data_IF_632140822915
#
_entry.id   IF_632140822915
#
_cell.length_a   1.000
_cell.length_b   1.000
_cell.length_c   1.000
_cell.angle_alpha   90.00
_cell.angle_beta   90.00
_cell.angle_gamma   90.00
#
_symmetry.space_group_name_H-M   'P 1'
#
loop_
_entity.id
_entity.type
_entity.pdbx_description
1 polymer ?
#
# COMPACT_ATOMS: atom_id res chain seq x y z
N UNK A 1 42.03 4.98 6.30
CA UNK A 1 42.16 5.68 5.21
C UNK A 1 40.30 4.90 4.56
N UNK A 2 39.79 6.37 4.35
CA UNK A 2 38.19 5.63 4.08
C UNK A 2 38.49 6.17 2.57
N UNK A 3 37.34 4.77 2.01
CA UNK A 3 37.59 5.10 0.26
C UNK A 3 36.59 6.10 0.32
N UNK A 4 36.59 6.76 -0.66
CA UNK A 4 35.55 7.70 -0.91
C UNK A 4 35.03 6.57 -2.19
N UNK A 5 33.78 6.53 -2.54
CA UNK A 5 33.27 5.96 -3.27
C UNK A 5 32.93 6.82 -4.26
N UNK A 6 33.15 6.54 -5.28
CA UNK A 6 32.64 7.71 -6.48
C UNK A 6 31.25 7.37 -6.60
N UNK A 7 30.13 8.44 -5.44
CA UNK A 7 29.38 7.79 -6.04
C UNK A 7 28.45 8.55 -7.56
N UNK A 8 29.12 9.31 -7.97
CA UNK A 8 28.74 9.42 -9.85
C UNK A 8 29.16 8.57 -10.52
N UNK A 9 30.13 7.72 -10.04
CA UNK A 9 30.44 6.80 -11.38
C UNK A 9 29.36 5.34 -10.53
N UNK A 10 29.03 5.72 -9.53
CA UNK A 10 28.15 4.24 -8.84
C UNK A 10 27.07 4.61 -9.52
N UNK A 11 26.46 5.73 -9.52
CA UNK A 11 25.00 6.53 -9.58
C UNK A 11 24.96 6.18 -11.26
N UNK A 12 26.03 6.50 -11.80
CA UNK A 12 25.72 6.67 -13.70
C UNK A 12 25.86 5.45 -14.03
N UNK A 13 26.41 4.07 -13.40
CA UNK A 13 26.58 2.59 -13.36
C UNK A 13 24.87 2.01 -13.40
N UNK A 14 24.47 2.78 -12.40
CA UNK A 14 22.94 2.25 -11.84
C UNK A 14 21.70 3.07 -12.73
N UNK A 15 22.00 4.30 -13.49
CA UNK A 15 21.37 4.59 -14.50
C UNK A 15 21.34 4.04 -15.76
N UNK A 16 19.93 3.31 -15.55
CA UNK A 16 20.14 2.40 -17.11
C UNK A 16 19.67 3.45 -18.11
N UNK A 17 18.53 4.03 -17.95
CA UNK A 17 17.91 5.19 -18.85
C UNK A 17 17.49 6.18 -18.27
N UNK A 18 17.47 7.47 -18.52
CA UNK A 18 16.68 8.68 -18.84
C UNK A 18 16.20 9.07 -19.89
N UNK A 19 14.47 9.62 -19.29
CA UNK A 19 13.33 9.70 -20.41
C UNK A 19 12.70 10.71 -20.17
N UNK A 20 12.73 11.90 -20.98
CA UNK A 20 11.98 12.87 -20.59
C UNK A 20 10.61 12.61 -20.71
N UNK A 21 9.25 12.63 -20.32
CA UNK A 21 8.15 12.46 -20.94
C UNK A 21 7.92 13.91 -21.33
N UNK A 22 7.07 13.81 -22.66
CA UNK A 22 6.30 15.50 -23.12
C UNK A 22 4.96 14.50 -23.95
N UNK A 23 4.03 15.53 -24.27
CA UNK A 23 2.90 15.18 -24.86
C UNK A 23 3.11 14.28 -26.01
N UNK A 24 4.57 14.69 -26.77
CA UNK A 24 4.74 14.36 -28.12
C UNK A 24 5.54 12.99 -27.98
N UNK A 25 6.17 12.94 -26.65
CA UNK A 25 6.93 11.73 -26.33
C UNK A 25 6.83 11.35 -24.89
N UNK A 26 5.41 10.23 -24.97
CA UNK A 26 4.96 9.72 -23.29
C UNK A 26 6.45 8.78 -23.20
N UNK A 27 6.11 8.45 -21.45
CA UNK A 27 6.54 7.37 -20.73
C UNK A 27 6.83 6.55 -21.49
N UNK A 28 8.45 5.27 -22.06
CA UNK A 28 8.15 4.13 -22.52
C UNK A 28 7.93 3.52 -21.85
N UNK A 29 7.26 2.38 -22.53
CA UNK A 29 7.01 1.01 -21.85
C UNK A 29 7.66 0.70 -20.28
N UNK A 30 6.96 -0.25 -19.49
CA UNK A 30 8.25 0.73 -18.25
C UNK A 30 9.04 -1.05 -18.19
N UNK A 31 10.36 -0.33 -18.55
CA UNK A 31 11.65 -1.61 -18.27
C UNK A 31 11.94 -2.18 -16.88
N UNK A 32 11.69 -1.75 -15.66
CA UNK A 32 12.04 -2.41 -14.36
C UNK A 32 11.16 -2.17 -13.45
N UNK A 33 11.10 -3.06 -12.87
CA UNK A 33 10.21 -3.15 -11.55
C UNK A 33 10.41 -2.01 -10.42
N UNK A 34 11.05 -1.69 -10.80
CA UNK A 34 11.56 -0.32 -10.09
C UNK A 34 11.88 1.47 -10.90
N UNK A 35 11.16 2.35 -10.22
CA UNK A 35 11.13 3.57 -11.23
C UNK A 35 11.44 4.45 -10.24
N UNK A 36 12.57 5.34 -10.57
CA UNK A 36 12.54 6.67 -9.87
C UNK A 36 11.99 7.96 -10.70
N UNK A 37 11.29 8.65 -10.32
CA UNK A 37 10.31 9.66 -11.26
C UNK A 37 10.55 10.94 -10.31
N UNK A 38 11.05 12.48 -11.66
CA UNK A 38 11.07 13.31 -11.00
C UNK A 38 9.37 14.02 -11.63
N UNK A 39 9.00 14.45 -10.68
CA UNK A 39 7.67 15.50 -11.20
C UNK A 39 7.91 16.86 -10.22
N UNK A 40 7.02 18.01 -10.96
CA UNK A 40 7.22 19.16 -10.73
C UNK A 40 7.10 19.42 -8.66
N UNK A 41 6.23 18.44 -8.30
CA UNK A 41 5.85 18.63 -6.81
C UNK A 41 6.81 17.41 -6.05
N UNK A 42 7.74 16.84 -6.57
CA UNK A 42 9.04 16.11 -6.19
C UNK A 42 9.15 15.01 -6.44
N UNK A 43 9.95 14.19 -6.01
CA UNK A 43 10.53 12.86 -6.22
C UNK A 43 9.47 11.67 -5.90
N UNK A 44 9.31 10.47 -7.06
CA UNK A 44 8.57 9.58 -6.45
C UNK A 44 9.11 8.35 -7.42
N UNK A 45 8.63 7.37 -6.23
CA UNK A 45 9.24 5.65 -6.75
C UNK A 45 8.12 4.85 -6.78
N UNK A 46 8.49 4.45 -8.17
CA UNK A 46 6.94 3.35 -9.03
C UNK A 46 7.75 1.93 -8.63
N UNK A 47 6.81 1.12 -7.99
CA UNK A 47 7.16 -0.43 -7.90
C UNK A 47 6.25 -1.35 -8.80
N UNK A 48 6.28 -2.14 -9.50
CA UNK A 48 5.76 -2.69 -10.57
C UNK A 48 5.73 -4.22 -10.43
N UNK A 49 4.58 -5.30 -10.49
CA UNK A 49 4.48 -6.73 -10.74
C UNK A 49 3.29 -6.81 -11.33
N UNK A 50 3.49 -7.70 -11.42
CA UNK A 50 1.89 -8.66 -12.03
C UNK A 50 0.62 -8.35 -12.33
N UNK A 51 0.45 -8.21 -11.03
CA UNK A 51 -1.03 -7.74 -10.28
C UNK A 51 -1.30 -6.58 -10.14
N UNK A 52 -0.28 -5.23 -9.88
CA UNK A 52 -0.29 -4.22 -9.68
C UNK A 52 0.85 -2.68 -10.14
N UNK A 53 0.91 -1.63 -10.09
CA UNK A 53 1.55 -0.72 -10.70
C UNK A 53 1.31 0.08 -8.90
N UNK A 54 2.17 0.29 -8.11
CA UNK A 54 2.35 1.39 -7.07
C UNK A 54 3.20 2.47 -6.99
N UNK A 55 2.94 3.72 -6.78
CA UNK A 55 3.38 4.84 -6.91
C UNK A 55 3.37 5.50 -5.36
N UNK A 56 4.40 5.61 -4.92
CA UNK A 56 4.72 6.72 -3.48
C UNK A 56 5.50 7.39 -3.73
N UNK A 57 5.15 9.00 -3.04
CA UNK A 57 5.97 10.11 -3.11
C UNK A 57 7.11 10.18 -1.97
N UNK A 58 8.32 10.04 -2.22
CA UNK A 58 9.57 10.02 -1.59
C UNK A 58 9.76 11.17 -0.82
N UNK A 59 9.74 12.38 -1.39
CA UNK A 59 10.10 13.61 -1.44
C UNK A 59 9.46 15.20 -1.86
N UNK A 60 9.06 15.71 -1.25
CA UNK A 60 8.30 16.83 -1.16
C UNK A 60 8.93 17.85 -1.46
N UNK A 61 9.18 18.45 -2.85
CA UNK A 61 9.73 19.89 -3.21
C UNK A 61 9.18 20.04 -4.50
N UNK A 62 9.33 21.34 -4.74
CA UNK A 62 8.94 21.75 -5.98
C UNK A 62 10.14 21.79 -6.93
N UNK A 63 10.21 21.20 -7.90
CA UNK A 63 11.29 21.16 -9.25
C UNK A 63 11.02 21.92 -10.19
N UNK A 64 12.28 22.53 -10.54
CA UNK A 64 12.52 22.95 -11.92
C UNK A 64 12.37 22.08 -13.25
N UNK A 65 12.66 20.88 -13.47
CA UNK A 65 12.62 20.05 -14.07
C UNK A 65 11.51 19.64 -14.63
N UNK A 66 10.10 19.68 -14.21
CA UNK A 66 9.07 19.39 -14.88
C UNK A 66 7.82 20.09 -14.45
N UNK A 67 7.26 20.41 -15.19
CA UNK A 67 5.69 21.14 -14.51
C UNK A 67 4.92 20.26 -14.26
N UNK A 68 4.86 18.71 -14.54
CA UNK A 68 3.59 17.92 -14.37
C UNK A 68 4.02 17.55 -12.82
N UNK A 69 2.76 17.57 -11.66
CA UNK A 69 2.45 17.13 -10.94
C UNK A 69 1.73 15.17 -10.60
N UNK A 70 2.79 15.11 -9.79
CA UNK A 70 1.93 13.50 -9.40
C UNK A 70 1.46 13.47 -8.15
N UNK A 71 0.79 12.21 -8.25
CA UNK A 71 0.18 11.67 -6.88
C UNK A 71 0.53 10.49 -6.63
N UNK A 72 0.27 10.20 -5.71
CA UNK A 72 0.38 8.72 -5.24
C UNK A 72 -0.59 8.14 -5.70
N UNK A 73 -0.38 7.01 -5.52
CA UNK A 73 -1.51 6.06 -6.28
C UNK A 73 -1.17 4.51 -6.48
N UNK A 74 -2.27 3.80 -7.41
CA UNK A 74 -2.12 2.26 -7.49
C UNK A 74 -2.91 1.81 -8.96
N UNK A 75 -2.61 1.25 -9.96
CA UNK A 75 -2.98 0.77 -10.99
C UNK A 75 -3.00 -0.80 -10.96
N UNK A 76 -4.70 -1.51 -11.09
CA UNK A 76 -4.59 -2.77 -10.96
C UNK A 76 -4.95 -3.32 -12.79
N UNK A 77 -3.78 -3.70 -12.97
CA UNK A 77 -4.03 -4.01 -14.40
C UNK A 77 -5.35 -5.27 -13.90
N UNK A 78 -5.99 -4.91 -15.44
CA UNK A 78 -7.23 -5.91 -15.45
C UNK A 78 -8.43 -5.47 -14.42
N UNK A 79 -8.12 -4.81 -13.82
CA UNK A 79 -9.43 -4.45 -12.59
C UNK A 79 -9.62 -3.05 -13.52
N UNK A 80 -10.49 -2.25 -12.43
CA UNK A 80 -10.92 -0.75 -12.77
C UNK A 80 -9.79 0.25 -11.73
N UNK A 81 -9.93 1.36 -11.76
CA UNK A 81 -9.01 2.42 -11.14
C UNK A 81 -9.29 1.98 -9.31
N UNK A 82 -10.13 1.40 -8.96
CA UNK A 82 -10.55 0.92 -7.27
C UNK A 82 -11.01 -0.37 -7.26
N UNK A 83 -10.92 -0.40 -5.96
CA UNK A 83 -11.59 -1.82 -5.27
C UNK A 83 -12.70 -1.29 -5.19
N UNK A 84 -14.14 -2.56 -5.13
CA UNK A 84 -14.76 -2.06 -4.70
C UNK A 84 -15.14 -2.36 -3.34
N UNK A 85 -15.76 -1.09 -2.66
CA UNK A 85 -15.86 -1.37 -1.10
C UNK A 85 -16.64 -2.04 -0.51
N UNK A 86 -18.08 -2.56 -1.43
CA UNK A 86 -18.37 -4.26 -0.89
C UNK A 86 -17.54 -5.27 -0.27
N UNK A 87 -16.05 -4.70 -0.33
CA UNK A 87 -15.09 -5.90 -0.05
C UNK A 87 -15.01 -5.45 1.42
N UNK A 88 -14.61 -4.28 1.51
CA UNK A 88 -14.81 -3.87 3.43
C UNK A 88 -15.99 -4.62 4.40
N UNK A 89 -17.45 -3.75 3.56
CA UNK A 89 -18.41 -4.46 4.34
C UNK A 89 -18.16 -6.37 4.38
N UNK A 90 -17.52 -7.24 3.87
CA UNK A 90 -17.27 -8.34 4.19
C UNK A 90 -16.09 -8.65 5.32
N UNK A 91 -15.06 -7.99 5.12
CA UNK A 91 -13.74 -7.55 6.08
C UNK A 91 -14.69 -7.23 7.42
N UNK A 92 -15.71 -6.23 7.18
CA UNK A 92 -16.41 -6.10 8.73
C UNK A 92 -17.13 -6.42 9.34
N UNK A 93 -17.71 -7.30 8.52
CA UNK A 93 -18.92 -8.38 9.10
C UNK A 93 -17.93 -9.46 9.86
N UNK A 94 -16.87 -9.92 9.32
CA UNK A 94 -15.89 -11.44 9.73
C UNK A 94 -15.37 -10.73 10.84
N UNK A 95 -15.15 -9.65 10.52
CA UNK A 95 -13.94 -8.76 11.81
C UNK A 95 -14.64 -9.01 13.50
N UNK A 96 -16.15 -8.44 13.30
CA UNK A 96 -16.89 -8.45 14.00
C UNK A 96 -17.51 -9.39 15.10
N UNK A 97 -17.40 -10.54 14.01
CA UNK A 97 -17.37 -11.97 15.08
C UNK A 97 -16.11 -12.91 14.89
N UNK A 98 -14.93 -12.18 14.87
CA UNK A 98 -13.95 -12.56 15.10
C UNK A 98 -13.85 -13.16 17.02
N UNK A 99 -13.65 -13.48 17.65
CA UNK A 99 -13.34 -13.86 18.86
C UNK A 99 -12.94 -15.40 19.65
N UNK A 100 -11.45 -15.12 20.58
CA UNK A 100 -11.04 -16.46 20.69
C UNK A 100 -12.11 -17.46 21.79
N UNK A 101 -11.77 -18.41 22.33
CA UNK A 101 -12.17 -19.53 23.19
C UNK A 101 -13.25 -18.93 24.17
N UNK A 102 -12.82 -17.79 25.06
CA UNK A 102 -13.46 -17.20 25.86
C UNK A 102 -14.79 -16.29 25.27
N UNK A 103 -14.59 -15.85 24.07
CA UNK A 103 -15.42 -15.38 24.02
C UNK A 103 -14.91 -13.30 23.43
N UNK A 104 -13.40 -13.02 23.69
CA UNK A 104 -13.10 -12.13 23.48
C UNK A 104 -12.58 -11.71 22.49
N UNK A 105 -12.90 -10.84 21.68
CA UNK A 105 -12.16 -10.05 20.00
C UNK A 105 -11.02 -10.57 19.70
N UNK A 106 -10.67 -10.91 19.12
CA UNK A 106 -9.21 -11.23 18.22
C UNK A 106 -9.61 -10.32 17.31
N UNK A 107 -7.80 -10.21 16.81
CA UNK A 107 -7.31 -9.75 15.48
C UNK A 107 -7.68 -10.11 14.10
N UNK A 108 -7.67 -9.58 12.73
CA UNK A 108 -7.88 -10.71 11.48
C UNK A 108 -7.11 -10.25 10.78
N UNK A 109 -6.31 -10.87 10.05
CA UNK A 109 -5.21 -10.62 8.79
C UNK A 109 -6.57 -11.11 7.83
N UNK A 110 -7.27 -10.14 6.70
CA UNK A 110 -7.79 -10.86 5.05
C UNK A 110 -6.59 -10.23 4.40
N UNK A 111 -6.97 -10.94 3.11
CA UNK A 111 -6.29 -10.48 1.61
C UNK A 111 -7.54 -10.43 0.80
N UNK A 112 -7.36 -9.13 -0.20
CA UNK A 112 -8.27 -8.80 -1.17
C UNK A 112 -7.57 -9.30 -2.22
N UNK A 113 -7.91 -10.02 -3.13
CA UNK A 113 -7.53 -11.25 -4.14
C UNK A 113 -8.65 -11.51 -5.31
N UNK A 114 -7.91 -12.17 -6.39
CA UNK A 114 -8.84 -12.52 -7.17
C UNK A 114 -7.86 -13.65 -7.85
N UNK A 115 -8.65 -15.11 -7.20
CA UNK A 115 -8.32 -16.10 -7.99
C UNK A 115 -9.21 -16.77 -9.25
N UNK A 116 -9.51 -15.61 -10.51
CA UNK A 116 -9.75 -16.36 -11.38
C UNK A 116 -11.13 -16.44 -11.05
N UNK A 117 -12.15 -16.23 -10.87
CA UNK A 117 -13.55 -15.55 -10.05
C UNK A 117 -14.10 -14.40 -10.12
N UNK A 118 -13.10 -13.61 -10.23
CA UNK A 118 -13.37 -12.70 -9.93
C UNK A 118 -12.59 -11.78 -8.03
N UNK A 119 -12.47 -10.43 -8.04
CA UNK A 119 -12.56 -10.04 -6.56
C UNK A 119 -13.41 -10.47 -5.29
N UNK A 120 -12.38 -10.93 -4.52
CA UNK A 120 -12.80 -11.75 -3.01
C UNK A 120 -11.99 -11.25 -2.09
N UNK A 121 -12.50 -11.76 -0.90
CA UNK A 121 -11.81 -11.33 0.18
C UNK A 121 -11.30 -12.94 0.84
N UNK A 122 -10.65 -13.20 1.49
CA UNK A 122 -10.10 -14.51 1.97
C UNK A 122 -9.58 -14.18 3.23
N UNK A 123 -9.84 -14.81 4.65
CA UNK A 123 -8.97 -14.76 5.21
C UNK A 123 -8.42 -15.81 5.41
N UNK A 124 -6.51 -15.63 5.12
CA UNK A 124 -6.09 -16.96 5.47
C UNK A 124 -5.67 -17.57 6.69
N UNK A 125 -5.14 -18.75 7.08
CA UNK A 125 -5.03 -19.62 7.96
C UNK A 125 -3.45 -18.33 8.86
N UNK A 126 -4.27 -18.04 9.98
CA UNK A 126 -3.59 -17.33 11.07
C UNK A 126 -3.86 -17.52 12.41
N UNK A 127 -2.68 -17.12 13.14
CA UNK A 127 -2.68 -17.37 14.45
C UNK A 127 -3.37 -16.04 15.41
N UNK A 128 -4.34 -15.72 15.75
CA UNK A 128 -4.90 -14.04 15.95
C UNK A 128 -4.60 -14.19 17.77
N UNK A 129 -4.45 -12.94 18.19
CA UNK A 129 -4.59 -12.82 19.36
C UNK A 129 -5.05 -11.54 19.31
N UNK A 130 -5.18 -10.37 20.51
CA UNK A 130 -6.11 -9.17 20.77
C UNK A 130 -5.13 -8.66 20.29
N UNK A 131 -4.17 -8.43 19.57
CA UNK A 131 -2.72 -7.29 20.08
C UNK A 131 -1.88 -7.89 18.23
N UNK A 132 -2.05 -9.12 18.46
CA UNK A 132 -1.00 -9.42 17.32
C UNK A 132 -2.04 -10.79 16.38
N UNK A 133 -1.53 -10.87 15.14
CA UNK A 133 -1.91 -11.66 13.67
C UNK A 133 -0.87 -12.13 13.22
N UNK A 134 -0.10 -13.19 13.17
CA UNK A 134 0.44 -14.18 12.56
C UNK A 134 -0.19 -14.87 11.39
N UNK A 135 0.20 -14.57 10.49
CA UNK A 135 -0.05 -15.51 8.64
C UNK A 135 0.93 -16.22 8.01
N UNK A 136 1.09 -17.36 7.13
CA UNK A 136 1.69 -17.47 6.60
C UNK A 136 2.39 -16.78 5.23
N UNK A 137 3.40 -16.62 4.61
CA UNK A 137 3.67 -15.66 3.32
C UNK A 137 2.61 -17.06 2.63
N UNK A 138 1.74 -16.50 1.77
CA UNK A 138 1.24 -17.27 0.48
C UNK A 138 1.39 -16.98 -0.44
N UNK A 139 2.14 -17.61 -1.83
CA UNK A 139 2.18 -17.08 -2.99
C UNK A 139 0.62 -16.54 -4.05
N UNK A 140 0.01 -15.80 -3.36
CA UNK A 140 -1.14 -15.15 -4.46
C UNK A 140 -0.92 -13.95 -4.21
N UNK A 141 -2.16 -13.44 -5.44
CA UNK A 141 -1.90 -12.12 -5.73
C UNK A 141 -2.90 -11.30 -5.01
N UNK A 142 -2.32 -11.27 -3.81
CA UNK A 142 -2.89 -10.13 -2.59
C UNK A 142 -2.69 -8.62 -3.48
N UNK A 143 -4.31 -8.39 -3.14
CA UNK A 143 -3.96 -6.73 -3.98
C UNK A 143 -3.87 -5.75 -2.99
N UNK A 144 -4.95 -6.16 -1.87
CA UNK A 144 -4.77 -5.19 -0.70
C UNK A 144 -4.97 -6.12 0.67
N UNK A 145 -3.80 -6.11 1.38
CA UNK A 145 -3.63 -6.78 2.17
C UNK A 145 -4.16 -6.12 3.57
N UNK A 146 -5.38 -6.13 4.65
CA UNK A 146 -6.27 -5.71 5.43
C UNK A 146 -5.96 -6.17 6.70
N UNK A 147 -5.98 -5.85 7.84
CA UNK A 147 -5.69 -6.11 9.09
C UNK A 147 -6.86 -5.42 10.03
N UNK A 148 -7.50 -6.18 10.98
CA UNK A 148 -8.38 -5.28 11.97
C UNK A 148 -7.97 -5.22 13.13
N UNK A 149 -8.13 -4.26 13.65
CA UNK A 149 -8.25 -3.31 15.18
C UNK A 149 -9.66 -3.57 15.54
N UNK A 150 -9.95 -3.79 16.85
CA UNK A 150 -11.37 -3.94 17.51
C UNK A 150 -11.34 -2.70 17.64
N UNK A 151 -11.63 -2.34 19.38
CA UNK A 151 -11.66 -1.10 19.67
C UNK A 151 -10.96 0.57 19.88
N UNK A 152 -9.61 -0.14 19.21
CA UNK A 152 -8.17 0.83 18.75
C UNK A 152 -8.68 1.63 17.63
N UNK A 153 -8.07 2.31 17.05
CA UNK A 153 -8.20 3.44 16.29
C UNK A 153 -7.49 2.53 14.94
N UNK A 154 -8.06 2.88 13.82
CA UNK A 154 -7.19 2.42 12.32
C UNK A 154 -5.58 2.90 12.32
N UNK A 155 -4.71 2.58 12.86
CA UNK A 155 -3.43 2.77 12.46
C UNK A 155 -2.28 1.45 12.68
N UNK A 156 -1.05 2.36 11.99
CA UNK A 156 0.24 0.95 11.64
C UNK A 156 0.89 1.19 12.78
N UNK A 157 1.42 0.06 13.50
CA UNK A 157 2.13 -0.55 14.62
C UNK A 157 3.53 -0.54 13.84
N UNK A 158 4.80 -0.58 14.42
CA UNK A 158 6.20 -0.98 13.67
C UNK A 158 6.70 -1.77 13.66
N UNK A 159 5.51 -3.38 14.09
CA UNK A 159 5.69 -4.79 13.21
C UNK A 159 5.10 -4.42 11.87
N UNK A 160 4.24 -3.86 11.60
CA UNK A 160 3.31 -3.53 10.11
C UNK A 160 4.54 -3.22 9.34
N UNK A 161 5.07 -2.20 9.74
CA UNK A 161 6.34 -0.84 9.13
C UNK A 161 7.23 -2.02 8.70
N UNK A 162 7.94 -3.16 8.91
CA UNK A 162 8.63 -4.31 9.26
C UNK A 162 8.08 -5.23 8.25
N UNK A 163 6.86 -5.52 8.31
CA UNK A 163 6.49 -6.59 7.13
C UNK A 163 6.25 -5.79 6.01
N UNK A 164 6.02 -4.61 5.84
CA UNK A 164 5.82 -4.24 4.58
C UNK A 164 6.60 -3.67 3.68
N UNK A 165 8.35 -3.47 4.73
CA UNK A 165 9.00 -2.85 4.21
C UNK A 165 9.69 -3.23 3.28
N UNK A 166 9.44 -5.08 2.74
CA UNK A 166 9.84 -5.82 1.28
C UNK A 166 8.50 -5.80 0.50
N UNK A 167 7.85 -5.05 0.25
CA UNK A 167 6.71 -5.22 -0.05
C UNK A 167 6.40 -4.09 -1.33
N UNK A 168 5.50 -4.54 -2.41
CA UNK A 168 5.03 -3.80 -3.75
C UNK A 168 3.17 -3.52 -3.18
N UNK A 169 3.21 -2.88 -2.52
CA UNK A 169 1.38 -3.40 -1.94
C UNK A 169 0.81 -1.71 -1.62
N UNK A 170 -0.50 -2.75 -1.14
CA UNK A 170 -1.22 -1.61 -0.37
C UNK A 170 -1.94 -2.03 0.72
N UNK A 171 -1.46 -1.81 1.95
CA UNK A 171 -1.81 -2.15 3.35
C UNK A 171 -3.20 -1.54 3.94
N UNK A 172 -4.06 -2.06 4.40
CA UNK A 172 -4.93 -1.22 5.01
C UNK A 172 -5.27 -1.67 6.13
N UNK A 173 -5.57 -1.05 7.61
CA UNK A 173 -6.14 -1.33 8.73
C UNK A 173 -7.42 -0.78 8.99
N UNK A 174 -8.19 -1.77 9.24
CA UNK A 174 -9.90 -1.41 9.88
C UNK A 174 -9.54 -1.11 11.47
N UNK A 175 -10.24 0.05 12.32
CA UNK A 175 -10.68 -0.02 13.88
C UNK A 175 -11.92 0.45 14.17
N UNK A 176 -11.68 0.23 15.30
CA UNK A 176 -13.05 0.95 16.22
C UNK A 176 -14.45 0.18 15.76
N UNK A 177 -13.99 -0.96 14.86
CA UNK A 177 -14.92 -1.80 14.51
C UNK A 177 -16.45 -2.30 15.31
N UNK A 178 -16.31 -1.99 16.64
CA UNK A 178 -17.88 -2.09 17.46
C UNK A 178 -18.27 -0.90 17.43
N UNK A 179 -17.79 -0.06 17.07
CA UNK A 179 -18.77 1.31 17.19
C UNK A 179 -19.13 2.65 15.68
N UNK A 180 -18.09 3.34 15.77
CA UNK A 180 -17.45 4.22 14.56
C UNK A 180 -17.05 3.55 13.77
N UNK A 181 -16.55 2.58 12.96
CA UNK A 181 -15.64 2.02 12.06
C UNK A 181 -14.83 2.67 11.37
N UNK A 182 -13.26 2.62 11.64
CA UNK A 182 -12.25 3.74 10.85
C UNK A 182 -11.42 2.90 10.39
N UNK A 183 -10.69 3.38 8.98
CA UNK A 183 -10.05 3.14 8.16
C UNK A 183 -8.77 3.63 7.52
N UNK A 184 -7.36 3.02 7.83
CA UNK A 184 -6.29 3.49 7.08
C UNK A 184 -5.84 2.99 6.20
N UNK A 185 -5.32 3.63 5.63
CA UNK A 185 -4.52 2.75 4.18
C UNK A 185 -3.04 3.39 3.61
N UNK A 186 -2.40 2.93 3.39
CA UNK A 186 -0.95 2.73 3.09
C UNK A 186 -0.60 2.28 1.86
N UNK A 187 0.22 2.83 0.71
CA UNK A 187 1.05 2.02 -0.47
C UNK A 187 2.51 2.12 0.21
N UNK A 188 3.22 1.00 -0.45
CA UNK A 188 4.56 0.54 0.15
C UNK A 188 5.33 0.44 -1.33
N UNK A 189 6.18 0.32 -1.34
CA UNK A 189 7.91 -0.05 -2.47
C UNK A 189 8.72 0.03 -1.69
N UNK A 190 9.38 -0.84 -1.35
CA UNK A 190 10.60 -1.60 -0.61
C UNK A 190 11.10 -0.74 0.28
N UNK A 191 10.37 -0.32 1.60
CA UNK A 191 10.64 0.54 2.47
C UNK A 191 10.46 1.71 2.33
N UNK A 192 9.86 1.97 1.44
CA UNK A 192 8.73 3.83 1.45
C UNK A 192 7.52 3.28 1.22
N UNK A 193 7.02 3.99 2.14
CA UNK A 193 5.41 3.92 2.79
C UNK A 193 4.86 5.46 2.59
N UNK A 194 4.10 5.33 2.40
CA UNK A 194 3.50 6.68 2.20
C UNK A 194 1.47 6.29 2.52
N UNK A 195 0.86 6.88 3.99
CA UNK A 195 -0.25 7.16 3.74
C UNK A 195 -1.44 7.67 2.79
N UNK A 196 -2.50 7.37 2.43
CA UNK A 196 -3.22 7.68 1.40
C UNK A 196 -4.84 7.87 1.73
N UNK A 197 -5.14 8.68 1.31
CA UNK A 197 -6.89 8.59 1.30
C UNK A 197 -7.44 6.97 0.98
N UNK A 198 -8.18 6.09 2.00
CA UNK A 198 -8.98 4.62 1.69
C UNK A 198 -9.84 4.76 0.10
N UNK A 199 -10.50 6.25 -0.09
CA UNK A 199 -10.82 6.54 -1.47
C UNK A 199 -10.08 6.47 -2.55
N UNK A 200 -8.81 6.52 -2.55
CA UNK A 200 -8.06 6.19 -3.86
C UNK A 200 -7.92 5.16 -4.36
N UNK A 201 -8.48 4.07 -2.74
CA UNK A 201 -7.74 2.63 -3.18
C UNK A 201 -9.19 1.68 -3.55
N UNK A 202 -10.48 2.10 -2.96
CA UNK A 202 -11.72 1.77 -2.86
C UNK A 202 -12.67 2.63 -3.43
N UNK A 203 -13.91 2.18 -4.14
CA UNK A 203 -15.17 3.15 -4.63
C UNK A 203 -15.93 3.75 -3.94
N UNK A 204 -15.79 2.79 -2.55
CA UNK A 204 -16.38 3.59 -1.69
C UNK A 204 -16.59 3.11 -0.12
N UNK A 205 -16.38 3.36 0.87
CA UNK A 205 -15.74 3.49 2.41
C UNK A 205 -17.09 2.50 2.98
N UNK A 206 -18.05 2.35 2.53
CA UNK A 206 -19.89 1.77 3.52
C UNK A 206 -19.61 2.79 4.39
N UNK A 207 -19.52 1.93 5.76
CA UNK A 207 -19.47 2.52 7.08
C UNK A 207 -18.54 3.36 7.70
N UNK A 208 -17.31 3.01 7.07
CA UNK A 208 -16.06 3.76 7.55
C UNK A 208 -15.69 4.83 7.61
N UNK A 209 -15.04 5.72 8.35
CA UNK A 209 -14.49 7.03 8.51
C UNK A 209 -12.70 6.62 7.70
N UNK A 210 -12.87 7.79 7.22
CA UNK A 210 -11.48 7.52 6.71
C UNK A 210 -10.38 8.16 7.81
N UNK A 211 -9.38 7.27 8.06
CA UNK A 211 -8.31 7.85 9.47
C UNK A 211 -7.31 8.64 8.51
N UNK A 212 -7.21 8.85 7.58
CA UNK A 212 -5.99 9.42 6.69
C UNK A 212 -6.12 10.98 6.96
N UNK A 213 -4.87 11.61 7.69
CA UNK A 213 -4.36 13.03 8.02
C UNK A 213 -3.48 13.26 7.67
N UNK A 214 -3.50 13.03 6.09
CA UNK A 214 -2.07 13.38 5.71
C UNK A 214 -0.33 12.82 6.10
N UNK A 215 0.81 12.58 5.41
CA UNK A 215 1.76 11.78 5.41
C UNK A 215 2.54 11.49 4.61
N UNK A 216 4.27 11.29 4.46
CA UNK A 216 4.87 10.41 4.14
C UNK A 216 5.63 9.94 5.34
N UNK A 217 6.07 8.66 5.64
CA UNK A 217 7.09 8.13 6.17
C UNK A 217 8.21 7.22 5.56
N UNK A 218 9.59 7.32 5.62
CA UNK A 218 10.53 6.84 5.24
C UNK A 218 10.89 5.19 6.51
N UNK A 219 10.54 4.30 6.29
CA UNK A 219 10.46 3.28 7.31
C UNK A 219 12.22 3.14 7.75
N UNK A 220 12.43 3.51 9.22
CA UNK A 220 13.74 3.55 10.00
C UNK A 220 14.57 2.36 9.31
#
# INVERSE_FOLDING_TARGET
>A
MTAAVDLVALFSAQIHQTHVATAACPLPPVPAPLTWISAANGAFLRGVNPSRQVLVQINHHGSDLSDVELQPGVVWPGYGSRLPGRLLGRVLHHARGAVDRQGRPVEQQYWITDLGRGLTVIRPPQLATAVTVITPRMDLPILCDVHSHHAMGSYFSGTDDRDDALSIGVSAVIGTIFTTPTIGVRLTVYGHVQDVPATLIFSDLGPFRDAFAGGTHELP
#
